data_IF_729418495803
#
_entry.id   IF_729418495803
#
_cell.length_a   1.000
_cell.length_b   1.000
_cell.length_c   1.000
_cell.angle_alpha   90.00
_cell.angle_beta   90.00
_cell.angle_gamma   90.00
#
_symmetry.space_group_name_H-M   'P 1'
#
loop_
_entity.id
_entity.type
_entity.pdbx_description
1 polymer ?
#
# COMPACT_ATOMS: atom_id res chain seq x y z
N UNK A 1 4.76 0.24 -2.22
CA UNK A 1 4.98 1.53 -1.81
C UNK A 1 5.74 1.42 -0.43
N UNK A 2 6.91 1.53 -0.24
CA UNK A 2 7.61 1.76 1.29
C UNK A 2 8.12 2.57 1.62
N UNK A 3 8.32 3.32 2.42
CA UNK A 3 9.47 3.85 3.00
C UNK A 3 9.99 2.94 4.46
N UNK A 4 11.33 2.41 4.51
CA UNK A 4 12.22 1.35 5.60
C UNK A 4 13.17 2.84 5.46
N UNK A 5 13.62 1.56 6.57
CA UNK A 5 14.95 2.46 7.26
C UNK A 5 16.23 1.36 6.78
N UNK A 6 17.41 1.47 6.84
CA UNK A 6 18.58 0.90 6.35
C UNK A 6 18.85 -0.58 6.60
N UNK A 7 18.20 -1.23 8.03
CA UNK A 7 18.23 -2.08 8.04
C UNK A 7 16.86 -3.17 7.72
N UNK A 8 15.79 -2.39 6.84
CA UNK A 8 14.66 -2.96 6.64
C UNK A 8 13.54 -2.34 7.44
N UNK A 9 13.30 -1.56 8.26
CA UNK A 9 12.11 -1.61 9.11
C UNK A 9 11.26 -0.88 9.13
N UNK A 10 9.75 -0.86 9.20
CA UNK A 10 8.51 -0.04 9.35
C UNK A 10 8.42 0.86 10.10
N UNK A 11 8.89 0.74 11.54
CA UNK A 11 8.79 0.98 12.61
C UNK A 11 9.38 0.63 13.62
N UNK A 12 10.17 1.61 14.49
CA UNK A 12 10.71 1.59 15.64
C UNK A 12 10.13 0.39 16.60
N UNK A 13 11.50 -0.04 17.69
CA UNK A 13 11.44 -0.98 18.46
C UNK A 13 9.41 -1.20 19.57
N UNK A 14 9.30 -0.37 19.51
CA UNK A 14 7.85 0.08 20.22
C UNK A 14 6.78 0.04 19.34
N UNK A 15 6.74 -0.06 18.42
CA UNK A 15 5.87 -0.03 17.08
C UNK A 15 5.33 1.80 16.73
N UNK A 16 4.47 1.61 16.30
CA UNK A 16 3.73 3.39 15.80
C UNK A 16 3.81 3.56 14.63
N UNK A 17 3.65 4.65 14.46
CA UNK A 17 3.81 5.35 12.88
C UNK A 17 5.19 5.80 12.62
N UNK A 18 5.43 5.14 11.67
CA UNK A 18 6.70 5.75 11.23
C UNK A 18 6.99 6.91 10.58
N UNK A 19 7.25 7.85 10.82
CA UNK A 19 7.57 9.25 10.26
C UNK A 19 9.09 10.08 9.93
N UNK A 20 9.68 8.59 8.66
CA UNK A 20 10.91 8.91 8.71
C UNK A 20 11.02 9.39 7.26
N UNK A 21 10.51 9.01 6.29
CA UNK A 21 10.47 9.29 4.82
C UNK A 21 10.11 10.85 4.77
N UNK A 22 10.92 11.92 3.99
CA UNK A 22 11.17 13.29 3.41
C UNK A 22 10.75 13.66 2.62
N UNK A 23 10.44 14.90 2.17
CA UNK A 23 9.85 15.26 0.73
C UNK A 23 10.30 14.44 -0.36
N UNK A 24 10.79 14.27 -0.34
CA UNK A 24 11.77 13.23 -1.87
C UNK A 24 10.74 11.46 -1.44
N UNK A 25 10.88 11.57 -0.73
CA UNK A 25 9.66 9.88 -0.32
C UNK A 25 8.50 10.26 -0.37
N UNK A 26 7.51 11.55 -0.10
CA UNK A 26 6.60 12.01 -0.10
C UNK A 26 6.47 11.88 -1.73
N UNK A 27 6.82 12.58 -2.16
CA UNK A 27 6.92 13.00 -3.93
C UNK A 27 6.56 12.19 -4.56
N UNK A 28 7.27 10.84 -4.38
CA UNK A 28 7.34 9.20 -5.18
C UNK A 28 6.38 8.61 -4.72
N UNK A 29 6.07 8.73 -3.53
CA UNK A 29 4.44 7.90 -3.27
C UNK A 29 3.34 8.51 -4.04
N UNK A 30 3.44 9.69 -3.79
CA UNK A 30 2.24 10.65 -4.77
C UNK A 30 2.31 10.83 -6.18
N UNK A 31 3.65 10.02 -6.13
CA UNK A 31 3.59 9.61 -8.52
C UNK A 31 2.69 8.51 -8.58
N UNK A 32 3.02 7.40 -7.23
CA UNK A 32 2.94 5.94 -7.31
C UNK A 32 0.93 6.41 -7.03
N UNK A 33 0.49 6.94 -6.62
CA UNK A 33 -0.47 7.28 -6.08
C UNK A 33 -1.08 7.72 -7.23
N UNK A 34 -0.60 9.07 -8.01
CA UNK A 34 -0.76 9.06 -9.21
C UNK A 34 -1.28 8.42 -10.58
N UNK A 35 -0.76 7.91 -10.44
CA UNK A 35 -0.18 6.35 -11.48
C UNK A 35 -1.44 5.69 -11.22
N UNK A 36 -1.99 5.31 -10.17
CA UNK A 36 -2.66 4.22 -9.58
C UNK A 36 -4.10 4.15 -9.85
N UNK A 37 -5.12 3.32 -10.18
CA UNK A 37 -6.05 3.30 -9.91
C UNK A 37 -7.01 3.28 -8.52
N UNK A 38 -6.66 2.48 -7.87
CA UNK A 38 -6.59 2.69 -6.34
C UNK A 38 -5.63 2.24 -5.98
N UNK A 39 -5.52 2.61 -4.41
CA UNK A 39 -4.90 2.32 -3.13
C UNK A 39 -5.21 1.36 -2.07
N UNK A 40 -4.35 0.22 -2.19
CA UNK A 40 -4.78 -0.51 -1.25
C UNK A 40 -3.92 -0.69 -0.18
N UNK A 41 -4.97 -0.38 1.14
CA UNK A 41 -4.28 -0.27 2.87
C UNK A 41 -4.66 -1.41 3.66
N UNK A 42 -4.01 -1.94 4.62
CA UNK A 42 -4.61 -2.54 5.72
C UNK A 42 -5.35 -1.66 6.92
N UNK A 43 -6.74 -2.33 7.24
CA UNK A 43 -7.17 -1.76 8.54
C UNK A 43 -6.65 -1.30 9.97
N UNK A 44 -5.52 -1.91 10.13
CA UNK A 44 -4.66 -1.85 11.10
C UNK A 44 -3.59 -0.67 10.80
N UNK A 45 -3.23 -0.69 9.48
CA UNK A 45 -2.21 0.71 9.05
C UNK A 45 -3.31 1.92 9.06
N UNK A 46 -4.48 1.77 8.86
CA UNK A 46 -5.32 2.96 9.36
C UNK A 46 -5.20 3.44 10.71
N UNK A 47 -5.80 1.89 11.32
CA UNK A 47 -5.40 2.52 13.06
C UNK A 47 -4.16 2.77 13.91
N UNK A 48 -3.04 2.69 13.20
CA UNK A 48 -1.99 3.44 13.34
C UNK A 48 -1.64 4.64 13.31
N UNK A 49 -1.91 5.11 11.74
CA UNK A 49 -2.11 6.32 10.98
C UNK A 49 -2.80 7.01 11.25
N UNK A 50 -3.84 6.72 11.31
CA UNK A 50 -5.20 7.72 11.36
C UNK A 50 -5.51 8.05 9.96
N UNK A 51 -5.45 8.34 8.81
CA UNK A 51 -5.27 8.59 7.68
C UNK A 51 -4.25 7.72 6.54
N UNK A 52 -4.80 7.87 5.33
CA UNK A 52 -4.32 7.34 3.73
C UNK A 52 -3.84 8.69 3.58
N UNK A 53 -2.51 7.96 2.79
CA UNK A 53 -1.49 9.35 2.20
C UNK A 53 -2.87 9.96 0.86
N UNK A 54 -2.47 11.30 0.34
CA UNK A 54 -3.14 11.66 -0.35
C UNK A 54 -2.10 12.82 -1.51
N UNK A 55 -2.81 12.69 -2.95
CA UNK A 55 -1.68 13.29 -3.72
C UNK A 55 -2.33 15.31 -3.13
N UNK A 56 -1.44 15.33 -3.07
CA UNK A 56 -1.12 17.15 -3.02
C UNK A 56 -0.29 17.82 -3.63
N UNK A 57 0.09 17.27 -4.64
CA UNK A 57 1.40 18.20 -5.75
C UNK A 57 0.43 18.17 -7.01
N UNK A 58 0.21 19.99 -6.94
CA UNK A 58 -0.53 20.02 -8.44
C UNK A 58 -0.46 19.76 -9.72
N UNK A 59 0.32 19.68 -10.10
CA UNK A 59 1.00 18.78 -11.41
C UNK A 59 0.97 17.42 -11.63
N UNK A 60 0.46 16.43 -10.44
CA UNK A 60 -0.03 15.20 -10.34
C UNK A 60 -1.42 15.17 -10.06
N UNK A 61 -2.39 15.87 -9.83
CA UNK A 61 -3.53 15.66 -9.61
C UNK A 61 -4.00 16.08 -11.43
N UNK A 62 -3.27 18.01 -11.77
CA UNK A 62 -3.52 17.97 -13.01
C UNK A 62 -3.53 17.05 -14.20
N UNK A 63 -2.39 16.11 -13.55
CA UNK A 63 -1.96 14.89 -14.76
C UNK A 63 -3.23 13.75 -14.75
N UNK A 64 -4.04 13.56 -13.49
CA UNK A 64 -5.14 12.88 -13.46
C UNK A 64 -6.14 13.31 -13.91
N UNK A 65 -6.54 14.49 -13.81
CA UNK A 65 -7.61 15.26 -14.24
C UNK A 65 -7.77 15.16 -15.76
N UNK A 66 -6.10 15.48 -16.01
CA UNK A 66 -6.46 15.57 -17.74
C UNK A 66 -6.64 13.76 -18.33
N UNK A 67 -6.22 13.21 -17.29
CA UNK A 67 -6.65 11.57 -17.77
C UNK A 67 -8.00 11.41 -17.78
N UNK A 68 -9.05 12.26 -17.87
CA UNK A 68 -10.24 11.81 -17.19
C UNK A 68 -10.61 11.13 -15.70
N UNK A 69 -9.37 11.08 -14.69
CA UNK A 69 -9.67 10.85 -13.53
C UNK A 69 -9.54 11.29 -12.48
N UNK A 70 -10.20 10.71 -11.19
CA UNK A 70 -10.80 11.59 -9.79
C UNK A 70 -9.32 11.87 -9.23
N UNK A 71 -9.15 13.55 -8.71
CA UNK A 71 -8.20 13.42 -7.96
C UNK A 71 -7.51 12.94 -7.30
N UNK A 72 -8.07 11.98 -6.37
CA UNK A 72 -7.69 10.69 -5.83
C UNK A 72 -8.17 9.39 -5.93
N UNK A 73 -7.16 8.14 -6.25
CA UNK A 73 -7.73 7.27 -6.19
C UNK A 73 -8.51 6.33 -5.14
N UNK A 74 -9.21 6.05 -5.04
CA UNK A 74 -9.91 5.19 -4.00
C UNK A 74 -9.57 4.21 -3.01
N UNK A 75 -10.14 4.35 -1.80
CA UNK A 75 -9.07 3.53 -0.81
C UNK A 75 -9.58 2.18 -0.51
N UNK A 76 -9.00 1.30 -0.86
CA UNK A 76 -9.57 -0.22 -0.67
C UNK A 76 -8.82 -0.48 0.42
N UNK A 77 -9.91 -0.20 1.57
CA UNK A 77 -9.22 -0.71 2.85
C UNK A 77 -9.80 -2.83 3.00
N UNK A 78 -8.67 -3.13 3.32
CA UNK A 78 -9.03 -4.79 3.55
C UNK A 78 -8.89 -4.84 5.45
N UNK A 79 -10.62 -5.71 5.44
CA UNK A 79 -10.51 -5.26 7.10
C UNK A 79 -11.84 -6.67 7.15
N UNK A 80 -11.58 -7.61 7.98
CA UNK A 80 -12.64 -8.55 8.39
C UNK A 80 -13.99 -8.32 8.89
N UNK A 81 -13.92 -7.05 9.40
CA UNK A 81 -14.83 -6.74 10.22
C UNK A 81 -15.18 -5.20 9.67
N UNK A 82 -14.41 -4.64 9.14
CA UNK A 82 -14.83 -3.28 8.44
C UNK A 82 -14.88 -2.57 9.75
N UNK A 83 -14.29 -2.32 10.95
CA UNK A 83 -14.60 -1.49 12.11
C UNK A 83 -13.48 -0.70 11.97
N UNK A 84 -13.52 0.32 11.83
CA UNK A 84 -12.55 1.60 12.40
C UNK A 84 -13.27 2.74 13.07
N UNK A 85 -12.10 3.11 14.31
CA UNK A 85 -12.55 4.37 14.99
C UNK A 85 -12.92 5.60 13.88
N UNK A 86 -14.21 5.95 14.79
CA UNK A 86 -15.22 6.70 13.90
C UNK A 86 -14.87 8.83 13.86
N UNK A 87 -13.60 8.48 14.52
CA UNK A 87 -12.84 10.07 14.96
C UNK A 87 -12.19 9.90 13.93
N UNK A 88 -11.64 8.73 12.82
CA UNK A 88 -10.57 8.80 12.17
C UNK A 88 -10.55 9.86 11.20
N UNK A 89 -9.14 10.56 10.93
CA UNK A 89 -9.13 12.12 9.99
C UNK A 89 -9.50 11.16 8.61
N UNK A 90 -9.03 9.73 8.61
CA UNK A 90 -9.47 9.07 7.17
C UNK A 90 -10.95 9.04 6.58
N UNK A 91 -12.08 9.15 7.71
CA UNK A 91 -13.31 9.55 7.46
C UNK A 91 -13.75 10.96 6.67
N UNK A 92 -12.57 11.95 6.86
CA UNK A 92 -12.18 13.04 5.77
C UNK A 92 -12.00 13.55 4.83
N UNK A 93 -11.36 12.85 4.49
CA UNK A 93 -10.49 12.38 2.86
C UNK A 93 -11.33 12.67 2.08
N UNK A 94 -10.96 13.68 1.17
CA UNK A 94 -11.78 13.44 -0.26
C UNK A 94 -11.46 12.26 -1.36
N UNK A 95 -11.74 11.58 -0.79
CA UNK A 95 -11.57 10.22 -1.63
C UNK A 95 -12.71 9.13 -1.35
N UNK A 96 -13.06 8.43 -2.07
CA UNK A 96 -13.88 7.26 -2.09
C UNK A 96 -12.87 5.96 -1.38
N UNK A 97 -14.04 4.96 -0.66
CA UNK A 97 -13.88 4.55 0.66
C UNK A 97 -14.32 2.93 0.24
N UNK A 98 -13.67 2.15 -0.16
CA UNK A 98 -14.15 0.40 -0.69
C UNK A 98 -13.80 0.00 0.51
N UNK A 99 -14.75 -1.00 1.04
CA UNK A 99 -14.43 -2.28 2.04
C UNK A 99 -13.81 -3.55 1.28
N UNK A 100 -13.08 -3.98 1.62
CA UNK A 100 -12.82 -5.58 0.68
C UNK A 100 -12.61 -6.13 2.38
N UNK A 101 -13.41 -7.61 1.93
CA UNK A 101 -13.88 -8.28 3.27
C UNK A 101 -13.71 -9.37 2.71
N UNK A 102 -12.79 -10.39 3.52
CA UNK A 102 -12.89 -11.99 2.80
C UNK A 102 -14.17 -12.88 3.63
N UNK A 103 -14.02 -13.44 2.26
CA UNK A 103 -15.66 -14.19 2.85
C UNK A 103 -15.52 -14.98 3.99
N UNK A 104 -14.60 -15.82 4.53
CA UNK A 104 -14.33 -16.28 5.84
C UNK A 104 -14.61 -15.34 7.10
N UNK A 105 -14.36 -14.42 6.52
CA UNK A 105 -14.92 -12.79 7.90
C UNK A 105 -16.27 -13.25 8.51
N UNK A 106 -16.78 -13.24 9.73
CA UNK A 106 -18.13 -13.15 10.36
C UNK A 106 -18.71 -12.06 9.49
N UNK A 107 -20.12 -11.46 9.18
CA UNK A 107 -20.83 -11.05 8.25
C UNK A 107 -21.00 -9.93 9.81
N UNK A 108 -20.06 -8.47 9.60
CA UNK A 108 -20.56 -7.69 11.01
C UNK A 108 -21.12 -6.29 9.69
N UNK A 109 -21.81 -5.47 10.32
CA UNK A 109 -22.01 -4.14 9.71
C UNK A 109 -21.13 -3.11 10.08
N UNK A 110 -20.17 -3.21 9.27
CA UNK A 110 -19.02 -2.10 9.62
C UNK A 110 -19.01 -0.74 10.42
N UNK A 111 -20.45 0.09 10.45
CA UNK A 111 -20.63 1.07 11.21
C UNK A 111 -20.51 2.23 10.44
N UNK A 112 -19.69 1.48 9.40
CA UNK A 112 -18.42 2.90 8.86
C UNK A 112 -18.67 3.53 7.44
N UNK A 113 -19.15 4.72 7.06
CA UNK A 113 -19.09 5.04 6.02
C UNK A 113 -18.29 4.42 4.33
N UNK A 114 -18.42 3.62 3.95
CA UNK A 114 -18.26 2.82 3.31
C UNK A 114 -18.64 3.03 1.70
N UNK A 115 -18.73 3.50 0.87
CA UNK A 115 -19.61 3.83 -0.35
C UNK A 115 -19.51 2.38 -0.97
N UNK A 116 -18.94 1.37 -1.04
CA UNK A 116 -18.62 0.21 -1.95
C UNK A 116 -18.32 -1.44 -0.75
N UNK A 117 -18.51 -1.97 -1.20
CA UNK A 117 -18.30 -3.44 -0.56
C UNK A 117 -17.96 -4.36 -1.38
N UNK A 118 -16.59 -5.10 -1.51
CA UNK A 118 -16.40 -6.36 -2.40
C UNK A 118 -16.12 -7.51 -0.81
N UNK A 119 -16.82 -8.42 -1.25
CA UNK A 119 -16.19 -9.43 -1.17
C UNK A 119 -15.91 -10.53 -1.79
N UNK A 120 -14.66 -11.34 -0.56
CA UNK A 120 -13.92 -12.50 -2.32
C UNK A 120 -13.23 -13.59 -1.33
N UNK A 121 -13.11 -14.54 -1.87
CA UNK A 121 -12.72 -16.07 -1.26
C UNK A 121 -11.35 -16.05 -1.41
N UNK A 122 -10.31 -15.47 -2.07
CA UNK A 122 -9.45 -15.85 -2.32
C UNK A 122 -8.50 -14.33 -3.05
N UNK A 123 -7.45 -14.00 -3.10
CA UNK A 123 -6.42 -12.72 -3.73
C UNK A 123 -6.72 -13.02 -5.13
N UNK A 124 -6.95 -13.81 -5.95
CA UNK A 124 -6.75 -14.03 -7.76
C UNK A 124 -8.32 -13.54 -7.99
N UNK A 125 -9.41 -13.96 -6.51
CA UNK A 125 -10.52 -13.57 -7.12
C UNK A 125 -11.11 -12.13 -6.80
N UNK A 126 -10.39 -11.50 -5.89
CA UNK A 126 -10.15 -10.23 -5.53
C UNK A 126 -9.14 -9.54 -6.88
N UNK A 127 -8.66 -9.90 -7.42
CA UNK A 127 -7.62 -8.95 -8.42
C UNK A 127 -8.74 -9.15 -9.91
N UNK A 128 -8.93 -10.36 -9.80
CA UNK A 128 -10.21 -10.54 -11.36
C UNK A 128 -11.59 -9.35 -10.87
N UNK A 129 -11.80 -9.25 -9.86
CA UNK A 129 -13.17 -8.86 -9.42
C UNK A 129 -12.59 -7.18 -9.50
N UNK A 130 -11.37 -6.43 -8.77
CA UNK A 130 -11.30 -5.13 -9.27
C UNK A 130 -10.87 -4.97 -10.93
N UNK A 131 -9.92 -6.07 -11.54
CA UNK A 131 -10.12 -5.67 -13.14
C UNK A 131 -11.02 -5.15 -13.75
N UNK A 132 -12.40 -6.15 -12.97
CA UNK A 132 -13.83 -6.51 -14.25
C UNK A 132 -14.38 -4.84 -13.78
N UNK A 133 -13.66 -4.16 -12.87
CA UNK A 133 -14.26 -2.93 -12.12
C UNK A 133 -13.46 -1.51 -13.05
N UNK A 134 -12.26 -2.20 -14.08
CA UNK A 134 -11.42 -1.00 -14.59
C UNK A 134 -10.15 -0.63 -13.32
N UNK A 135 -9.81 -1.58 -12.55
CA UNK A 135 -9.21 -1.10 -11.24
C UNK A 135 -8.19 -2.08 -11.86
N UNK A 136 -6.95 -1.68 -12.61
CA UNK A 136 -6.08 -2.36 -12.97
C UNK A 136 -4.24 -2.11 -12.13
N UNK A 137 -4.34 -1.16 -12.07
CA UNK A 137 -3.09 -0.01 -11.47
C UNK A 137 -3.15 -0.14 -10.18
N UNK A 138 -2.95 -0.92 -9.29
CA UNK A 138 -3.08 -0.97 -7.57
C UNK A 138 -1.79 -0.19 -7.15
N UNK A 139 -2.06 0.22 -6.18
CA UNK A 139 -0.87 1.06 -5.24
C UNK A 139 -0.88 -0.19 -3.95
N UNK A 140 0.04 -0.54 -3.02
CA UNK A 140 -0.40 -1.28 -1.65
C UNK A 140 0.33 -0.21 -1.44
N UNK A 141 -0.51 0.19 -0.13
CA UNK A 141 0.46 1.60 1.06
C UNK A 141 0.52 0.70 2.03
N UNK A 142 1.50 -0.72 2.29
CA UNK A 142 2.07 -1.08 3.97
C UNK A 142 0.61 -1.87 4.58
N UNK A 143 1.70 -1.87 5.70
CA UNK A 143 1.07 -2.98 6.76
C UNK A 143 2.07 -4.57 5.80
N UNK A 144 3.08 -4.78 6.67
CA UNK A 144 4.27 -6.01 6.54
C UNK A 144 2.77 -6.98 5.96
N UNK A 145 2.24 -7.68 6.95
CA UNK A 145 1.48 -8.46 6.86
C UNK A 145 0.56 -8.77 5.13
N UNK A 146 -0.04 -7.32 4.89
CA UNK A 146 -0.44 -8.14 3.53
C UNK A 146 0.82 -7.69 2.33
N UNK A 147 1.57 -6.90 2.51
CA UNK A 147 2.74 -6.89 1.56
C UNK A 147 2.98 -8.45 1.49
N UNK A 148 3.24 -8.93 2.53
CA UNK A 148 3.58 -10.53 2.27
C UNK A 148 2.98 -11.73 2.31
N UNK A 149 1.71 -11.37 2.22
CA UNK A 149 0.86 -12.39 1.91
C UNK A 149 0.85 -11.85 -0.09
N UNK A 150 0.52 -10.69 -0.20
CA UNK A 150 0.55 -10.20 -1.90
C UNK A 150 1.81 -10.81 -2.67
N UNK A 151 2.83 -10.74 -1.64
CA UNK A 151 4.00 -11.23 -2.96
C UNK A 151 4.14 -13.00 -2.35
N UNK A 152 3.73 -13.45 -1.57
CA UNK A 152 3.39 -14.78 -1.33
C UNK A 152 2.56 -15.22 -2.41
N UNK A 153 1.42 -14.61 -2.75
CA UNK A 153 0.67 -15.04 -3.63
C UNK A 153 1.14 -14.68 -5.22
N UNK A 154 2.41 -14.12 -5.12
CA UNK A 154 2.61 -13.65 -6.76
C UNK A 154 1.69 -12.25 -7.15
N UNK A 155 1.21 -12.00 -6.94
CA UNK A 155 0.33 -10.14 -7.02
C UNK A 155 1.34 -8.95 -7.25
N UNK A 156 2.58 -9.08 -6.86
CA UNK A 156 3.32 -8.10 -6.40
C UNK A 156 3.82 -7.89 -7.80
N UNK A 157 4.04 -6.85 -8.87
CA UNK A 157 4.73 -6.94 -10.24
C UNK A 157 5.92 -6.39 -9.77
N UNK A 158 5.56 -5.03 -8.92
CA UNK A 158 7.32 -4.09 -8.60
C UNK A 158 6.94 -3.59 -7.19
N UNK A 159 8.17 -3.68 -6.80
CA UNK A 159 8.26 -3.04 -5.31
C UNK A 159 9.16 -2.07 -5.15
N UNK A 160 8.31 -1.16 -4.77
CA UNK A 160 9.04 0.45 -4.75
C UNK A 160 9.80 0.46 -3.22
N UNK A 161 10.78 1.17 -2.99
CA UNK A 161 11.15 1.00 -1.75
C UNK A 161 11.68 2.70 -1.61
N UNK A 162 11.60 3.40 -0.38
CA UNK A 162 12.34 4.64 0.15
C UNK A 162 13.51 3.81 1.44
N UNK A 163 14.78 4.13 0.78
CA UNK A 163 15.95 3.89 2.15
C UNK A 163 16.17 5.16 2.75
N UNK A 164 15.59 5.01 3.90
CA UNK A 164 15.80 5.91 4.82
C UNK A 164 17.00 6.56 5.43
N UNK A 165 18.04 7.27 6.11
CA UNK A 165 19.53 6.84 6.35
C UNK A 165 19.11 6.80 7.57
N UNK A 166 18.56 5.87 8.04
CA UNK A 166 18.80 5.79 9.65
C UNK A 166 18.31 4.21 10.16
N UNK A 167 18.89 3.45 11.64
CA UNK A 167 18.40 2.56 11.79
C UNK A 167 17.38 2.67 13.17
N UNK A 168 16.44 1.50 13.03
CA UNK A 168 16.09 1.52 13.68
C UNK A 168 15.76 0.02 14.41
N UNK A 169 16.32 -0.98 14.27
CA UNK A 169 16.13 -2.05 14.83
C UNK A 169 14.66 -2.96 15.25
N UNK A 170 14.50 -3.83 16.24
CA UNK A 170 13.37 -4.31 16.60
C UNK A 170 13.10 -5.44 15.55
N UNK A 171 11.84 -5.48 15.53
CA UNK A 171 10.94 -6.62 14.87
C UNK A 171 9.99 -6.42 13.63
N UNK A 172 9.64 -4.90 13.56
CA UNK A 172 9.09 -4.70 12.85
C UNK A 172 9.44 -4.47 11.17
N UNK A 173 9.76 -5.84 10.54
CA UNK A 173 10.01 -5.70 8.69
C UNK A 173 9.37 -5.47 8.32
N UNK A 174 9.79 -4.73 6.90
CA UNK A 174 8.66 -4.49 5.30
C UNK A 174 7.89 -5.32 4.92
N UNK A 175 8.58 -6.68 5.42
CA UNK A 175 7.85 -7.93 4.89
C UNK A 175 8.34 -9.49 6.01
N UNK A 176 7.50 -10.24 5.80
CA UNK A 176 7.26 -11.31 7.00
C UNK A 176 8.61 -12.02 6.95
N UNK A 177 9.26 -12.53 8.21
CA UNK A 177 10.44 -12.88 8.15
C UNK A 177 10.26 -14.71 8.02
N UNK A 178 9.26 -15.24 7.93
CA UNK A 178 8.84 -16.51 7.68
C UNK A 178 9.02 -17.24 6.41
N UNK A 179 9.79 -17.65 6.63
CA UNK A 179 10.57 -18.71 5.21
C UNK A 179 9.01 -19.61 5.10
N UNK A 180 8.30 -19.94 5.88
CA UNK A 180 6.66 -20.52 5.46
C UNK A 180 6.03 -19.68 4.25
N UNK A 181 6.21 -18.71 3.66
CA UNK A 181 5.66 -17.60 2.94
C UNK A 181 6.19 -17.69 1.52
N UNK A 182 7.18 -18.63 1.21
CA UNK A 182 8.13 -19.06 -0.32
C UNK A 182 8.20 -17.62 -0.80
N UNK A 183 8.40 -16.15 0.20
CA UNK A 183 9.12 -15.29 -1.08
C UNK A 183 10.24 -15.01 -1.50
N UNK A 184 11.38 -16.41 -1.10
CA UNK A 184 12.51 -16.69 -1.93
C UNK A 184 12.27 -17.27 -3.09
N UNK A 185 10.91 -17.15 -3.54
CA UNK A 185 10.43 -18.11 -5.04
C UNK A 185 10.72 -17.20 -6.45
N UNK A 186 11.11 -15.97 -5.79
CA UNK A 186 11.00 -14.92 -6.63
C UNK A 186 12.13 -14.10 -7.11
N UNK A 187 12.73 -13.71 -7.93
CA UNK A 187 13.29 -12.97 -8.61
C UNK A 187 12.93 -11.56 -9.10
N UNK A 188 14.03 -10.43 -8.63
CA UNK A 188 13.45 -8.78 -8.93
C UNK A 188 14.76 -8.50 -9.42
N UNK A 189 14.43 -7.79 -10.75
CA UNK A 189 15.09 -6.89 -11.32
C UNK A 189 14.90 -5.55 -10.66
N UNK A 190 16.31 -4.89 -10.96
CA UNK A 190 16.60 -3.40 -10.23
C UNK A 190 16.07 -2.57 -11.52
N UNK A 191 14.86 -1.73 -11.69
CA UNK A 191 14.10 -1.19 -12.27
C UNK A 191 14.92 0.53 -12.84
N UNK A 192 14.87 1.13 -11.18
CA UNK A 192 15.35 2.18 -11.27
C UNK A 192 16.24 2.10 -9.83
N UNK A 193 16.94 3.60 -9.65
CA UNK A 193 17.85 3.92 -8.05
C UNK A 193 17.60 5.04 -8.62
N UNK A 194 17.19 5.74 -8.03
CA UNK A 194 17.27 7.63 -7.80
C UNK A 194 17.42 8.31 -6.23
N UNK A 195 18.65 9.51 -6.28
CA UNK A 195 18.20 9.51 -4.78
C UNK A 195 17.50 10.46 -5.05
N UNK A 196 16.56 10.79 -3.73
CA UNK A 196 15.50 11.66 -3.52
C UNK A 196 15.83 13.14 -2.66
N UNK A 197 17.15 13.76 -2.48
CA UNK A 197 17.63 14.08 -1.36
C UNK A 197 17.65 13.91 0.11
N UNK A 198 18.05 14.27 1.25
CA UNK A 198 17.83 14.06 2.43
C UNK A 198 18.37 12.78 2.76
N UNK A 199 19.49 12.39 1.71
CA UNK A 199 20.39 11.10 1.89
C UNK A 199 19.38 9.98 1.24
N UNK A 200 18.25 10.52 1.21
CA UNK A 200 17.22 8.78 0.63
C UNK A 200 17.53 8.71 -0.90
N UNK A 201 17.38 7.19 -0.87
CA UNK A 201 17.35 6.44 -2.05
C UNK A 201 15.88 6.24 -2.43
N UNK A 202 15.37 6.08 -3.26
CA UNK A 202 14.44 5.35 -3.88
C UNK A 202 15.04 4.00 -4.92
N UNK A 203 14.52 2.72 -4.48
CA UNK A 203 14.65 1.78 -5.46
C UNK A 203 13.62 1.20 -6.00
N UNK A 204 13.27 1.17 -7.43
CA UNK A 204 12.34 0.13 -7.87
C UNK A 204 12.79 -1.21 -8.43
N UNK A 205 12.00 -2.54 -8.33
CA UNK A 205 12.45 -3.40 -8.79
C UNK A 205 10.86 -4.25 -9.38
N UNK A 206 11.52 -4.78 -10.49
CA UNK A 206 10.03 -5.43 -11.40
C UNK A 206 10.53 -7.10 -11.01
N UNK A 207 9.34 -7.58 -10.77
CA UNK A 207 9.55 -9.11 -10.34
C UNK A 207 9.71 -9.78 -11.80
N UNK A 208 10.78 -10.85 -11.86
CA UNK A 208 11.35 -11.83 -13.19
C UNK A 208 10.20 -12.21 -13.44
N UNK A 209 9.72 -12.82 -14.74
CA UNK A 209 8.93 -14.04 -15.03
C UNK A 209 10.12 -15.21 -15.03
N UNK A 210 9.77 -16.25 -14.18
CA UNK A 210 10.52 -17.37 -14.20
C UNK A 210 10.99 -17.90 -15.74
N UNK A 211 10.35 -17.94 -16.87
CA UNK A 211 9.88 -18.40 -18.02
C UNK A 211 11.09 -17.46 -19.01
N UNK A 212 11.61 -16.40 -18.87
CA UNK A 212 12.08 -15.51 -19.48
C UNK A 212 13.74 -15.77 -19.56
#
# INVERSE_FOLDING_TARGET
VLAVSLDGRLAPPDGGAARFGGPGDRRVLEEALAWADAALVGAETLRRHGCTCLIRQPDLLDQRRRQGRPDQPPALVLSRTGSLPADLPFWQQPLERWWLRPCAASSGDPGAPFQRQLIFAGWLELRQQLAGLGLTRLVLLGGADLASQWLAAGLVDEIQLTLCPLLLGGAHSWCAADGELGLNRWRWRLLEQRPLGGDELLLRYGREDPER
#
